data_IF_948562894236
#
_entry.id   IF_948562894236
#
_cell.length_a   1.000
_cell.length_b   1.000
_cell.length_c   1.000
_cell.angle_alpha   90.00
_cell.angle_beta   90.00
_cell.angle_gamma   90.00
#
_symmetry.space_group_name_H-M   'P 1'
#
loop_
_entity.id
_entity.type
_entity.pdbx_description
1 polymer ?
#
# COMPACT_ATOMS: atom_id res chain seq x y z
N UNK A 1 -5.50 26.48 -1.38
CA UNK A 1 -5.10 25.13 -1.94
C UNK A 1 -6.09 24.47 -2.26
N UNK A 2 -6.37 24.23 -3.57
CA UNK A 2 -7.35 23.34 -4.30
C UNK A 2 -7.11 21.59 -3.47
N UNK A 3 -7.82 21.08 -2.64
CA UNK A 3 -8.40 19.98 -2.34
C UNK A 3 -8.17 18.94 -3.75
N UNK A 4 -7.52 17.90 -3.80
CA UNK A 4 -7.72 17.08 -5.05
C UNK A 4 -8.55 15.82 -4.23
N UNK A 5 -9.72 15.45 -4.55
CA UNK A 5 -10.36 14.61 -4.44
C UNK A 5 -10.54 13.31 -5.05
N UNK A 6 -10.02 12.26 -4.56
CA UNK A 6 -9.78 11.12 -5.15
C UNK A 6 -11.73 10.28 -5.04
N UNK A 7 -12.24 9.60 -6.35
CA UNK A 7 -12.91 8.83 -5.92
C UNK A 7 -13.29 7.49 -6.97
N UNK A 8 -13.55 7.10 -6.46
CA UNK A 8 -14.46 5.88 -7.48
C UNK A 8 -15.80 6.21 -8.39
N UNK A 9 -16.48 6.25 -9.45
CA UNK A 9 -17.49 6.51 -10.12
C UNK A 9 -17.58 5.92 -11.09
N UNK A 10 -19.03 5.23 -10.93
CA UNK A 10 -19.27 4.55 -11.84
C UNK A 10 -20.33 5.33 -13.44
N UNK A 11 -19.39 4.81 -14.39
CA UNK A 11 -19.81 5.46 -15.34
C UNK A 11 -21.30 5.45 -16.45
N UNK A 12 -21.62 3.78 -15.98
CA UNK A 12 -22.67 3.42 -16.45
C UNK A 12 -24.07 3.90 -15.55
N UNK A 13 -24.05 3.69 -14.55
CA UNK A 13 -25.34 5.09 -14.02
C UNK A 13 -24.71 6.09 -13.48
N UNK A 14 -23.87 6.84 -14.07
CA UNK A 14 -23.37 8.67 -13.78
C UNK A 14 -23.04 8.69 -12.55
N UNK A 15 -23.18 7.95 -11.32
CA UNK A 15 -22.70 8.24 -10.38
C UNK A 15 -21.58 7.83 -9.40
N UNK A 16 -21.52 8.54 -8.05
CA UNK A 16 -20.23 8.22 -7.21
C UNK A 16 -20.65 7.15 -6.36
N UNK A 17 -19.93 6.22 -6.50
CA UNK A 17 -19.38 5.17 -5.93
C UNK A 17 -19.24 5.43 -4.35
N UNK A 18 -17.94 6.00 -4.48
CA UNK A 18 -17.31 5.93 -3.05
C UNK A 18 -16.22 7.58 -3.38
N UNK A 19 -15.93 7.88 -1.97
CA UNK A 19 -14.75 9.34 -2.08
C UNK A 19 -13.65 7.91 -1.08
N UNK A 20 -12.48 8.07 -2.21
CA UNK A 20 -11.21 7.80 -1.96
C UNK A 20 -10.38 8.62 -0.74
N UNK A 21 -10.55 8.35 0.19
CA UNK A 21 -10.08 9.31 1.16
C UNK A 21 -8.63 8.29 1.35
N UNK A 22 -7.59 9.29 2.00
CA UNK A 22 -6.45 8.40 2.76
C UNK A 22 -6.89 7.95 3.82
N UNK A 23 -6.14 6.72 3.96
CA UNK A 23 -6.32 5.70 4.83
C UNK A 23 -5.66 5.84 6.56
N UNK A 24 -5.17 7.05 6.29
CA UNK A 24 -4.85 7.77 8.23
C UNK A 24 -5.35 9.59 7.90
N UNK A 25 -5.89 9.82 8.67
CA UNK A 25 -5.73 11.57 9.22
C UNK A 25 -4.55 11.68 9.56
N UNK A 26 -3.87 12.51 8.14
CA UNK A 26 -2.70 13.10 8.63
C UNK A 26 -2.91 14.27 8.51
N UNK A 27 -1.90 14.97 9.80
CA UNK A 27 -2.41 16.22 10.56
C UNK A 27 -1.37 16.97 9.45
N UNK A 28 -0.99 16.96 8.31
CA UNK A 28 0.42 18.11 7.41
C UNK A 28 0.60 17.91 6.60
N UNK A 29 -0.06 17.17 5.58
CA UNK A 29 0.56 16.95 4.31
C UNK A 29 -0.52 17.32 3.24
N UNK A 30 0.03 17.96 2.20
CA UNK A 30 -0.74 18.06 0.82
C UNK A 30 -1.30 16.75 0.17
N UNK A 31 -2.15 16.63 -0.27
CA UNK A 31 -2.77 15.25 -0.98
C UNK A 31 -2.11 15.34 -2.00
N UNK A 32 -0.95 13.69 -1.58
CA UNK A 32 -0.37 13.40 -3.11
C UNK A 32 -0.71 12.93 -3.87
N UNK A 33 -0.63 12.87 -4.95
CA UNK A 33 -0.97 12.08 -6.34
C UNK A 33 -1.19 10.29 -5.99
N UNK A 34 -1.92 9.47 -6.52
CA UNK A 34 -2.76 8.52 -6.16
C UNK A 34 -2.15 7.83 -7.56
N UNK A 35 -1.75 6.50 -6.95
CA UNK A 35 -1.30 5.21 -8.52
C UNK A 35 -2.57 4.53 -7.84
N UNK A 36 -2.91 3.47 -8.67
CA UNK A 36 -3.57 2.07 -9.10
C UNK A 36 -3.01 1.08 -9.81
N UNK A 37 -3.33 0.00 -8.86
CA UNK A 37 -2.88 -1.43 -9.77
C UNK A 37 -4.65 -2.49 -9.60
N UNK A 38 -4.91 -2.82 -11.17
CA UNK A 38 -5.87 -3.40 -10.98
C UNK A 38 -5.85 -5.06 -11.83
N UNK A 39 -6.80 -5.27 -10.87
CA UNK A 39 -6.95 -6.90 -11.43
C UNK A 39 -7.33 -7.02 -12.76
N UNK A 40 -7.42 -8.02 -13.49
CA UNK A 40 -7.87 -8.10 -15.03
C UNK A 40 -9.49 -8.15 -15.15
N UNK A 41 -9.60 -8.58 -14.37
CA UNK A 41 -11.57 -8.85 -14.56
C UNK A 41 -12.58 -7.15 -13.68
N UNK A 42 -11.13 -6.29 -13.14
CA UNK A 42 -11.23 -4.91 -12.67
C UNK A 42 -12.76 -5.03 -11.30
N UNK A 43 -12.65 -6.40 -10.62
CA UNK A 43 -13.05 -6.33 -9.16
C UNK A 43 -12.06 -5.96 -8.13
N UNK A 44 -10.91 -5.85 -8.01
CA UNK A 44 -10.09 -5.68 -7.48
C UNK A 44 -9.21 -4.65 -7.98
N UNK A 45 -8.71 -3.48 -6.73
CA UNK A 45 -8.19 -2.17 -7.24
C UNK A 45 -6.62 -2.31 -5.64
N UNK A 46 -5.70 -2.30 -5.91
CA UNK A 46 -4.61 -1.59 -5.23
C UNK A 46 -4.11 -0.40 -5.47
N UNK A 47 -4.75 0.80 -4.34
CA UNK A 47 -4.55 2.23 -4.11
C UNK A 47 -3.58 2.09 -3.71
N UNK A 48 -2.40 3.21 -4.22
CA UNK A 48 -0.91 3.65 -3.44
C UNK A 48 -0.79 4.78 -2.99
N UNK A 49 -0.81 5.56 -2.10
CA UNK A 49 -0.98 6.95 -1.90
C UNK A 49 0.21 7.42 -2.32
N UNK A 50 0.83 8.54 -2.92
CA UNK A 50 1.79 8.81 -3.40
C UNK A 50 2.59 10.05 -3.16
N UNK A 51 2.81 10.26 -1.63
CA UNK A 51 3.22 11.33 -0.59
C UNK A 51 4.66 11.18 -0.30
N UNK A 52 5.30 12.28 -0.48
CA UNK A 52 6.71 12.35 -0.41
C UNK A 52 7.37 12.30 0.76
N UNK A 53 6.26 12.72 1.69
CA UNK A 53 6.54 13.11 3.00
C UNK A 53 6.30 12.28 4.23
N UNK A 54 5.84 10.99 4.14
CA UNK A 54 5.04 10.29 5.34
C UNK A 54 5.52 8.94 5.21
N UNK A 55 5.61 7.74 5.87
CA UNK A 55 4.98 6.62 5.59
C UNK A 55 3.41 6.11 4.48
N UNK A 56 4.15 5.66 3.04
CA UNK A 56 3.15 5.76 2.48
C UNK A 56 2.02 4.53 2.31
N UNK A 57 0.30 4.67 2.05
CA UNK A 57 -0.68 3.81 2.87
C UNK A 57 -0.68 2.82 1.85
N UNK A 58 -1.32 1.77 1.63
CA UNK A 58 -1.72 0.88 0.49
C UNK A 58 -3.02 0.45 0.59
N UNK A 59 -3.87 0.72 -0.21
CA UNK A 59 -5.24 -0.05 0.42
C UNK A 59 -5.74 -0.73 -0.72
N UNK A 60 -6.35 -2.00 -0.45
CA UNK A 60 -6.75 -2.94 -1.57
C UNK A 60 -8.10 -2.03 -1.71
N UNK A 61 -9.08 -2.23 -2.43
CA UNK A 61 -10.48 -2.13 -2.82
C UNK A 61 -11.41 -3.36 -3.71
N UNK A 62 -12.45 -3.41 -3.19
CA UNK A 62 -13.13 -4.42 -3.89
C UNK A 62 -14.13 -3.48 -4.78
N UNK A 63 -14.31 -3.42 -5.66
CA UNK A 63 -15.03 -2.67 -7.02
C UNK A 63 -16.21 -3.44 -7.26
N UNK A 64 -16.58 -4.90 -6.76
CA UNK A 64 -18.02 -5.22 -6.28
C UNK A 64 -18.38 -5.07 -4.88
N UNK A 65 -18.39 -3.59 -5.00
CA UNK A 65 -18.99 -2.96 -3.58
C UNK A 65 -17.63 -2.24 -2.83
N UNK A 66 -18.30 -1.12 -1.75
CA UNK A 66 -17.30 0.38 -1.79
C UNK A 66 -16.68 0.30 -1.15
N UNK A 67 -15.94 -1.25 -0.52
CA UNK A 67 -14.98 -1.31 0.88
C UNK A 67 -13.87 -0.87 0.06
N UNK A 68 -13.31 0.18 1.26
CA UNK A 68 -11.63 0.33 1.11
C UNK A 68 -10.79 -0.46 2.57
N UNK A 69 -10.06 -1.25 1.97
CA UNK A 69 -9.64 -1.87 3.35
C UNK A 69 -7.91 -1.59 3.40
N UNK A 70 -7.62 -0.92 4.42
CA UNK A 70 -6.32 -0.35 4.70
C UNK A 70 -5.06 -0.80 4.95
N UNK A 71 -4.15 -1.45 4.03
CA UNK A 71 -3.41 -2.40 4.31
C UNK A 71 -1.81 -1.97 5.16
N UNK A 72 -1.93 -0.76 6.59
CA UNK A 72 -0.96 -0.90 7.54
C UNK A 72 -0.32 -2.00 7.73
N UNK A 73 -0.68 -3.20 7.04
CA UNK A 73 -0.27 -4.43 7.74
C UNK A 73 1.14 -4.75 7.30
N UNK A 74 0.89 -4.50 5.70
CA UNK A 74 2.34 -4.69 4.83
C UNK A 74 3.64 -4.01 5.60
N UNK A 75 3.47 -2.78 6.36
CA UNK A 75 4.28 -1.47 6.65
C UNK A 75 4.71 -2.34 7.92
N UNK A 76 3.61 -3.21 9.03
CA UNK A 76 3.62 -3.87 10.14
C UNK A 76 4.41 -5.35 9.85
N UNK A 77 3.94 -5.69 8.89
CA UNK A 77 4.62 -6.93 8.53
C UNK A 77 6.09 -6.53 8.22
N UNK A 78 6.60 -5.97 7.29
CA UNK A 78 7.99 -5.27 7.30
C UNK A 78 8.77 -5.27 8.38
N UNK A 79 7.95 -4.38 9.36
CA UNK A 79 8.53 -3.99 10.49
C UNK A 79 9.16 -5.13 11.29
N UNK A 80 8.18 -6.06 11.44
CA UNK A 80 8.24 -7.16 12.13
C UNK A 80 9.01 -8.31 11.69
N UNK A 81 8.89 -8.68 10.41
CA UNK A 81 10.29 -9.53 9.89
C UNK A 81 11.85 -8.79 9.92
N UNK A 82 11.60 -7.66 9.67
CA UNK A 82 13.29 -6.71 9.95
C UNK A 82 13.50 -6.46 11.34
N UNK A 83 12.72 -6.26 12.54
CA UNK A 83 13.51 -6.36 13.85
C UNK A 83 13.37 -7.96 14.50
N UNK A 84 13.11 -8.99 13.71
CA UNK A 84 13.33 -10.40 14.46
C UNK A 84 14.96 -10.66 13.50
N UNK A 85 15.29 -9.77 13.01
CA UNK A 85 16.62 -10.63 12.13
C UNK A 85 17.29 -9.33 10.92
N UNK A 86 17.09 -8.22 11.61
CA UNK A 86 18.52 -7.02 11.55
C UNK A 86 18.47 -5.88 12.98
N UNK A 87 19.79 -6.16 13.52
CA UNK A 87 20.28 -4.83 14.02
C UNK A 87 20.45 -3.35 13.92
N UNK A 88 20.24 -3.33 12.85
CA UNK A 88 20.76 -1.87 11.99
C UNK A 88 19.43 -1.65 11.66
N UNK A 89 18.21 -2.10 11.80
CA UNK A 89 17.11 -1.46 11.20
C UNK A 89 16.89 -1.30 12.52
N UNK A 90 16.51 -1.84 13.92
CA UNK A 90 16.53 -1.55 15.35
C UNK A 90 17.12 -0.30 15.83
N UNK A 91 18.39 -0.32 15.62
CA UNK A 91 19.18 1.09 15.80
C UNK A 91 18.47 1.89 14.88
N UNK A 92 17.71 2.57 14.16
CA UNK A 92 17.24 3.28 12.92
C UNK A 92 16.11 3.16 13.07
N UNK A 93 15.02 2.41 13.71
CA UNK A 93 13.94 2.34 13.74
C UNK A 93 12.53 3.67 13.43
N UNK A 94 13.17 4.73 14.32
CA UNK A 94 12.37 5.47 14.70
C UNK A 94 12.28 6.47 13.18
N UNK A 95 13.05 6.63 12.04
CA UNK A 95 13.65 7.26 11.23
C UNK A 95 13.69 6.82 9.67
N UNK A 96 12.78 5.41 10.02
CA UNK A 96 13.20 4.61 8.66
C UNK A 96 11.51 5.05 8.00
N UNK A 97 11.65 5.14 6.93
CA UNK A 97 10.46 5.13 5.88
C UNK A 97 9.97 4.09 5.02
N UNK A 98 9.08 3.04 4.61
CA UNK A 98 8.70 2.59 3.80
C UNK A 98 7.92 2.98 2.62
N UNK A 99 8.77 2.66 1.32
CA UNK A 99 8.23 3.06 0.19
C UNK A 99 7.80 2.05 -0.82
N UNK A 100 6.69 2.13 -2.03
CA UNK A 100 6.50 0.73 -2.55
C UNK A 100 6.36 1.48 -3.87
N UNK A 101 6.97 2.88 -4.62
CA UNK A 101 6.74 3.37 -5.60
C UNK A 101 8.15 3.26 -5.93
N UNK A 102 9.54 3.08 -4.91
CA UNK A 102 10.15 2.86 -6.29
C UNK A 102 10.51 2.26 -7.38
N UNK A 103 9.60 0.84 -6.88
CA UNK A 103 9.55 -0.28 -8.05
C UNK A 103 8.28 -0.43 -8.29
N UNK A 104 7.73 0.02 -9.14
CA UNK A 104 6.44 -0.05 -9.94
C UNK A 104 6.43 -1.12 -10.64
N UNK A 105 7.07 -1.92 -10.87
CA UNK A 105 7.96 -3.20 -11.51
C UNK A 105 7.64 -4.55 -10.94
N UNK A 106 7.50 -4.32 -9.22
CA UNK A 106 7.06 -5.44 -8.18
C UNK A 106 5.92 -5.39 -7.84
N UNK A 107 5.06 -4.43 -8.46
CA UNK A 107 3.99 -4.36 -7.47
C UNK A 107 2.84 -5.50 -8.29
N UNK A 108 2.53 -6.36 -8.15
CA UNK A 108 1.92 -7.18 -9.12
C UNK A 108 1.12 -7.76 -8.44
N UNK A 109 -0.49 -7.53 -8.59
CA UNK A 109 -1.83 -7.99 -8.52
C UNK A 109 -2.16 -9.38 -9.52
N UNK A 110 -2.55 -10.65 -9.28
CA UNK A 110 -3.00 -11.82 -10.03
C UNK A 110 -4.58 -12.26 -9.16
N UNK A 111 -4.49 -13.13 -9.73
CA UNK A 111 -5.53 -14.20 -9.18
C UNK A 111 -5.20 -14.42 -7.64
N UNK A 112 -5.84 -14.09 -6.85
CA UNK A 112 -6.13 -13.85 -5.48
C UNK A 112 -4.65 -13.84 -4.91
N UNK A 113 -3.36 -13.56 -5.68
CA UNK A 113 -2.12 -13.24 -4.85
C UNK A 113 -2.08 -11.56 -5.24
N UNK A 114 -1.28 -11.04 -4.40
CA UNK A 114 -0.15 -9.73 -4.10
C UNK A 114 0.97 -9.67 -3.86
N UNK A 115 1.56 -9.35 -4.60
CA UNK A 115 3.12 -9.52 -4.47
C UNK A 115 3.50 -7.90 -4.66
N UNK A 116 4.15 -7.49 -3.40
CA UNK A 116 4.51 -6.13 -3.27
C UNK A 116 6.04 -5.98 -3.08
N UNK A 117 6.52 -5.64 -3.82
CA UNK A 117 8.42 -4.74 -3.39
C UNK A 117 8.40 -3.64 -2.53
N UNK A 118 8.97 -3.40 -1.33
CA UNK A 118 9.04 -2.36 0.14
C UNK A 118 10.13 -2.13 -0.13
N UNK A 119 10.30 -0.75 -0.31
CA UNK A 119 12.32 -0.59 0.18
C UNK A 119 11.77 0.22 1.26
N UNK A 120 12.73 -0.15 2.56
CA UNK A 120 12.74 0.33 4.14
C UNK A 120 14.04 1.53 3.98
N UNK A 121 14.05 2.27 3.98
CA UNK A 121 15.26 3.12 3.81
C UNK A 121 15.12 4.51 5.59
N UNK A 122 16.43 5.13 5.41
CA UNK A 122 16.01 6.59 6.24
C UNK A 122 16.11 7.71 5.24
N UNK A 123 15.35 8.53 5.38
CA UNK A 123 15.33 9.51 4.17
C UNK A 123 16.83 10.31 3.89
N UNK A 124 17.06 10.43 3.11
CA UNK A 124 18.42 11.67 3.18
C UNK A 124 19.51 11.19 3.46
N UNK A 125 19.53 9.70 3.66
CA UNK A 125 20.73 9.32 4.53
C UNK A 125 21.10 7.78 4.02
N UNK A 126 22.45 7.51 3.34
CA UNK A 126 22.75 5.80 3.28
C UNK A 126 23.04 5.32 4.07
N UNK A 127 22.68 5.90 5.34
CA UNK A 127 22.81 4.84 6.59
C UNK A 127 22.24 3.47 6.72
N UNK A 128 20.86 3.03 6.24
CA UNK A 128 20.21 2.50 6.20
C UNK A 128 18.96 2.16 4.73
N UNK A 129 19.10 0.97 4.12
CA UNK A 129 18.31 0.90 2.74
C UNK A 129 18.26 -0.81 2.74
N UNK A 130 16.92 -1.33 2.85
CA UNK A 130 16.75 -2.49 2.49
C UNK A 130 15.52 -2.86 2.28
N UNK A 131 15.59 -3.76 0.22
CA UNK A 131 14.08 -4.04 0.18
C UNK A 131 13.72 -5.73 0.34
N UNK A 132 12.56 -5.38 0.32
CA UNK A 132 11.40 -6.59 0.82
C UNK A 132 10.54 -7.56 -0.08
N UNK A 133 11.04 -8.36 -0.93
CA UNK A 133 9.79 -8.49 -1.63
C UNK A 133 8.96 -9.26 -0.84
N UNK A 134 7.33 -8.61 -0.92
CA UNK A 134 6.09 -9.70 0.17
C UNK A 134 5.09 -10.15 -0.79
N UNK A 135 4.87 -11.52 -0.55
CA UNK A 135 3.69 -12.45 -1.30
C UNK A 135 2.26 -12.21 0.01
N UNK A 136 1.43 -12.01 -0.88
CA UNK A 136 -0.06 -12.28 -0.10
C UNK A 136 -1.28 -13.17 -0.76
N UNK A 137 -1.49 -13.63 0.05
CA UNK A 137 -2.74 -14.29 -0.94
C UNK A 137 -3.70 -13.74 -0.24
N UNK A 138 -5.04 -13.37 -0.78
CA UNK A 138 -6.60 -12.76 -0.46
C UNK A 138 -8.16 -13.12 -1.14
N UNK A 139 -8.63 -13.20 -0.50
CA UNK A 139 -9.93 -13.62 -1.04
C UNK A 139 -10.67 -12.72 -0.62
N UNK A 140 -11.71 -12.70 -1.94
CA UNK A 140 -13.12 -11.72 -1.51
C UNK A 140 -14.19 -12.36 -1.36
N UNK A 141 -14.85 -11.72 -0.38
CA UNK A 141 -16.14 -12.31 0.19
C UNK A 141 -17.31 -11.31 0.34
N UNK A 142 -17.93 -11.28 -0.44
CA UNK A 142 -19.15 -10.19 -0.59
C UNK A 142 -18.50 -8.93 -0.68
N UNK A 143 -18.44 -7.86 -0.08
CA UNK A 143 -17.27 -6.59 0.05
C UNK A 143 -16.28 -6.40 0.48
N UNK A 144 -15.91 -7.81 1.72
CA UNK A 144 -14.72 -7.70 2.43
C UNK A 144 -13.74 -8.70 1.62
N UNK A 145 -12.10 -8.58 1.85
CA UNK A 145 -11.31 -8.76 1.45
C UNK A 145 -10.60 -8.99 2.58
N UNK A 146 -10.14 -10.48 2.57
CA UNK A 146 -9.66 -11.27 3.41
C UNK A 146 -8.07 -11.42 2.93
N UNK A 147 -7.11 -10.88 3.76
CA UNK A 147 -5.91 -10.71 3.60
C UNK A 147 -4.44 -11.32 4.36
N UNK A 148 -3.93 -12.56 3.65
CA UNK A 148 -2.84 -12.97 4.93
C UNK A 148 -1.44 -13.31 4.22
N UNK A 149 -0.68 -12.79 4.63
CA UNK A 149 0.85 -13.08 4.15
C UNK A 149 1.04 -14.30 4.06
N UNK A 150 2.14 -14.88 3.03
CA UNK A 150 2.33 -15.86 2.68
C UNK A 150 4.47 -15.90 2.66
N UNK A 151 4.64 -14.83 2.96
CA UNK A 151 6.02 -15.08 2.80
C UNK A 151 6.60 -13.66 3.05
N UNK A 152 7.96 -13.30 3.66
CA UNK A 152 8.58 -12.25 3.10
C UNK A 152 10.02 -12.75 3.27
N UNK A 153 10.63 -11.90 1.74
CA UNK A 153 11.97 -12.19 1.03
C UNK A 153 12.95 -10.88 1.59
N UNK A 154 14.07 -11.03 1.74
CA UNK A 154 14.75 -9.82 1.23
C UNK A 154 15.66 -9.88 0.07
N UNK A 155 15.53 -9.06 -0.43
CA UNK A 155 15.79 -8.59 -1.84
C UNK A 155 16.92 -7.81 -2.07
#
# INVERSE_FOLDING_TARGET
MRVRRNYLYDINTDSLITNIRSCKPMPYQSYGGISTTWRYDSQVALITYNDRWAPRDACLVSVNGAQINVYNQIQRDARAYLANRDINFLKNKNNLVVDFFRNDYLLRMTNNRLTVLATVYTPKSRVYSQSLLMNYRYQVIGTLIEFHLVDIQRT
#
